data_IF_470237666645
#
_entry.id   IF_470237666645
#
_cell.length_a   1.000
_cell.length_b   1.000
_cell.length_c   1.000
_cell.angle_alpha   90.00
_cell.angle_beta   90.00
_cell.angle_gamma   90.00
#
_symmetry.space_group_name_H-M   'P 1'
#
loop_
_entity.id
_entity.type
_entity.pdbx_description
1 polymer ?
#
# COMPACT_ATOMS: atom_id res chain seq x y z
N UNK A 1 -15.54 -74.12 -17.29
CA UNK A 1 -15.54 -73.01 -17.72
C UNK A 1 -16.52 -71.75 -16.31
N UNK A 2 -15.08 -71.31 -15.71
CA UNK A 2 -15.06 -70.21 -14.79
C UNK A 2 -14.43 -69.42 -14.24
N UNK A 3 -13.32 -70.01 -14.97
CA UNK A 3 -11.88 -69.43 -14.55
C UNK A 3 -11.50 -67.85 -15.73
N UNK A 4 -12.14 -68.11 -17.16
CA UNK A 4 -11.73 -66.75 -18.06
C UNK A 4 -12.55 -65.42 -17.66
N UNK A 5 -13.47 -65.45 -16.76
CA UNK A 5 -14.38 -64.34 -16.52
C UNK A 5 -13.80 -63.50 -15.67
N UNK A 6 -13.02 -63.84 -14.70
CA UNK A 6 -12.52 -63.28 -13.57
C UNK A 6 -10.91 -62.84 -13.95
N UNK A 7 -10.30 -63.05 -15.18
CA UNK A 7 -9.04 -62.28 -15.45
C UNK A 7 -9.80 -61.50 -16.39
N UNK A 8 -10.79 -61.18 -17.55
CA UNK A 8 -11.50 -59.94 -18.07
C UNK A 8 -12.11 -58.78 -17.05
N UNK A 9 -12.65 -59.10 -15.99
CA UNK A 9 -12.64 -58.27 -14.88
C UNK A 9 -11.48 -57.30 -14.34
N UNK A 10 -10.36 -58.00 -14.20
CA UNK A 10 -9.21 -57.37 -13.11
C UNK A 10 -8.79 -56.85 -14.45
N UNK A 11 -8.54 -56.75 -15.86
CA UNK A 11 -8.02 -55.80 -16.60
C UNK A 11 -8.62 -54.71 -17.13
N UNK A 12 -10.07 -54.51 -16.85
CA UNK A 12 -10.79 -53.54 -17.10
C UNK A 12 -10.46 -52.62 -15.62
N UNK A 13 -10.81 -53.06 -14.87
CA UNK A 13 -10.56 -52.11 -13.62
C UNK A 13 -9.08 -51.12 -13.45
N UNK A 14 -7.87 -51.72 -14.33
CA UNK A 14 -6.94 -50.78 -14.53
C UNK A 14 -6.79 -49.97 -15.70
N UNK A 15 -8.02 -49.63 -16.21
CA UNK A 15 -7.95 -48.59 -17.41
C UNK A 15 -8.28 -47.27 -16.91
N UNK A 16 -8.74 -46.89 -15.78
CA UNK A 16 -9.27 -45.32 -15.21
C UNK A 16 -8.33 -45.33 -14.05
N UNK A 17 -7.11 -45.14 -14.63
CA UNK A 17 -6.32 -44.02 -13.78
C UNK A 17 -6.24 -42.99 -14.72
N UNK A 18 -7.37 -42.03 -14.26
CA UNK A 18 -6.77 -40.73 -15.08
C UNK A 18 -5.90 -39.94 -14.30
N UNK A 19 -4.80 -39.72 -15.34
CA UNK A 19 -3.88 -38.90 -14.62
C UNK A 19 -4.33 -37.59 -14.56
N UNK A 20 -4.76 -37.18 -13.54
CA UNK A 20 -4.63 -36.04 -12.77
C UNK A 20 -3.48 -35.77 -13.00
N UNK A 21 -3.01 -34.93 -14.22
CA UNK A 21 -1.64 -33.98 -14.12
C UNK A 21 -1.82 -32.77 -12.99
N UNK A 22 -1.73 -32.82 -12.15
CA UNK A 22 -1.55 -31.57 -11.18
C UNK A 22 -1.02 -30.09 -12.19
N UNK A 23 -2.32 -29.46 -12.40
CA UNK A 23 -1.77 -28.01 -13.13
C UNK A 23 -0.85 -27.65 -11.93
N UNK A 24 0.39 -27.62 -12.08
CA UNK A 24 1.44 -26.51 -10.88
C UNK A 24 0.92 -25.26 -11.86
N UNK A 25 0.77 -25.01 -10.97
CA UNK A 25 0.10 -23.18 -10.80
C UNK A 25 1.11 -22.49 -11.78
N UNK A 26 0.97 -22.23 -13.64
CA UNK A 26 1.82 -21.55 -14.40
C UNK A 26 2.48 -20.48 -13.20
N UNK A 27 3.75 -20.40 -13.03
CA UNK A 27 4.41 -19.08 -12.00
C UNK A 27 3.60 -17.78 -12.77
N UNK A 28 3.42 -16.56 -12.70
CA UNK A 28 2.45 -15.51 -12.99
C UNK A 28 3.82 -14.90 -14.03
N UNK A 29 3.18 -14.85 -15.11
CA UNK A 29 4.30 -14.14 -16.56
C UNK A 29 4.95 -13.14 -15.67
N UNK A 30 4.59 -11.94 -15.02
CA UNK A 30 4.88 -10.96 -14.67
C UNK A 30 4.10 -10.33 -13.27
N UNK A 31 5.30 -9.76 -12.32
CA UNK A 31 4.62 -9.56 -10.68
C UNK A 31 4.38 -8.32 -10.71
N UNK A 32 3.68 -7.60 -9.33
CA UNK A 32 4.01 -6.94 -8.81
C UNK A 32 3.69 -6.56 -7.66
N UNK A 33 4.91 -5.78 -6.95
CA UNK A 33 4.21 -5.95 -4.93
C UNK A 33 5.44 -4.67 -4.44
N UNK A 34 4.58 -4.40 -3.23
CA UNK A 34 5.01 -3.58 -2.49
C UNK A 34 6.60 -4.13 -1.51
N UNK A 35 7.42 -3.12 -1.54
CA UNK A 35 8.40 -3.22 -1.27
C UNK A 35 8.48 -2.67 0.03
N UNK A 36 8.28 -3.80 1.23
CA UNK A 36 8.30 -2.72 3.03
C UNK A 36 9.95 -2.56 3.69
N UNK A 37 9.84 -1.38 4.37
CA UNK A 37 11.12 -1.39 4.72
C UNK A 37 12.27 -2.05 6.21
N UNK A 38 10.77 -2.73 6.60
CA UNK A 38 10.75 -3.77 7.69
C UNK A 38 10.47 -4.92 6.75
N UNK A 39 10.69 -6.21 6.93
CA UNK A 39 10.56 -7.08 6.41
C UNK A 39 8.96 -7.96 6.93
N UNK A 40 8.05 -6.84 7.50
CA UNK A 40 6.80 -7.64 8.01
C UNK A 40 5.86 -6.34 7.23
N UNK A 41 5.17 -7.06 6.33
CA UNK A 41 3.69 -6.66 5.55
C UNK A 41 3.15 -5.99 6.49
N UNK A 42 2.50 -6.30 7.47
CA UNK A 42 1.69 -6.21 8.73
C UNK A 42 2.44 -4.33 9.28
N UNK A 43 3.80 -4.01 8.89
CA UNK A 43 3.93 -2.47 9.34
C UNK A 43 3.40 -1.36 8.23
N UNK A 44 2.44 -0.58 8.78
CA UNK A 44 1.36 0.06 7.88
C UNK A 44 3.12 1.57 7.33
N UNK A 45 3.05 2.27 6.64
CA UNK A 45 4.25 3.13 5.64
C UNK A 45 3.76 4.20 6.68
N UNK A 46 4.36 4.73 7.68
CA UNK A 46 4.41 6.17 8.48
C UNK A 46 4.26 7.06 8.11
N UNK A 47 3.12 8.00 7.86
CA UNK A 47 3.55 9.14 7.18
C UNK A 47 4.59 10.36 8.28
N UNK A 48 4.86 11.05 7.49
CA UNK A 48 6.25 12.24 8.11
C UNK A 48 4.74 13.12 8.66
N UNK A 49 5.50 14.39 9.67
CA UNK A 49 4.45 15.06 10.09
C UNK A 49 4.14 16.73 9.40
N UNK A 50 4.81 16.32 8.06
CA UNK A 50 4.14 16.98 6.89
C UNK A 50 3.09 16.44 6.35
N UNK A 51 2.99 15.11 6.67
CA UNK A 51 1.71 14.25 5.32
C UNK A 51 2.06 13.77 4.09
N UNK A 52 3.73 13.50 4.02
CA UNK A 52 4.50 12.51 3.10
C UNK A 52 5.16 11.33 3.57
N UNK A 53 5.17 10.61 2.49
CA UNK A 53 6.04 9.05 2.82
C UNK A 53 6.25 8.92 1.23
N UNK A 54 7.94 7.88 1.23
CA UNK A 54 8.08 7.34 -0.07
C UNK A 54 7.72 6.03 -0.25
N UNK A 55 7.20 5.18 -0.51
CA UNK A 55 6.78 3.76 -1.03
C UNK A 55 7.70 3.86 -2.08
N UNK A 56 8.50 1.77 -2.04
CA UNK A 56 8.90 1.78 -3.20
C UNK A 56 8.04 0.36 -3.35
N UNK A 57 8.04 -0.07 -4.72
CA UNK A 57 7.73 -1.18 -5.55
C UNK A 57 8.38 -2.05 -6.38
N UNK A 58 8.14 -2.80 -6.92
CA UNK A 58 8.58 -3.35 -8.06
C UNK A 58 8.04 -4.51 -8.93
N UNK A 59 8.20 -4.26 -10.29
CA UNK A 59 7.88 -4.79 -11.20
C UNK A 59 8.51 -6.44 -11.62
N UNK A 60 8.53 -7.68 -11.58
CA UNK A 60 8.95 -8.88 -12.42
C UNK A 60 8.32 -9.53 -13.47
N UNK A 61 9.27 -9.06 -14.75
CA UNK A 61 9.24 -9.48 -15.38
C UNK A 61 9.78 -11.57 -15.67
N UNK A 62 8.96 -12.17 -15.74
CA UNK A 62 9.29 -13.63 -15.80
C UNK A 62 9.36 -13.82 -17.26
N UNK A 63 8.53 -13.49 -18.47
CA UNK A 63 8.25 -13.73 -19.41
C UNK A 63 9.69 -13.30 -20.46
N UNK A 64 9.96 -14.20 -21.52
CA UNK A 64 10.89 -14.37 -22.34
C UNK A 64 10.90 -12.91 -23.67
N UNK A 65 9.85 -12.13 -23.25
CA UNK A 65 9.69 -10.82 -23.88
C UNK A 65 9.81 -9.57 -22.69
N UNK A 66 10.69 -8.41 -23.45
CA UNK A 66 9.97 -7.40 -22.69
C UNK A 66 8.70 -6.76 -22.64
N UNK A 67 8.23 -6.46 -21.31
CA UNK A 67 6.58 -5.84 -21.33
C UNK A 67 6.77 -4.41 -20.83
N UNK A 68 5.42 -4.14 -21.46
CA UNK A 68 5.40 -2.38 -20.69
C UNK A 68 4.03 -2.41 -19.89
N UNK A 69 4.19 -1.79 -19.06
CA UNK A 69 3.44 -1.81 -18.02
C UNK A 69 3.03 -0.07 -17.57
N UNK A 70 1.87 0.00 -17.71
CA UNK A 70 1.07 1.51 -17.09
C UNK A 70 0.73 1.01 -15.69
N UNK A 71 0.89 2.30 -15.38
CA UNK A 71 0.36 2.10 -13.73
C UNK A 71 -0.87 3.22 -13.07
N UNK A 72 -1.85 2.87 -12.19
CA UNK A 72 -2.33 3.46 -12.01
C UNK A 72 -2.38 3.45 -10.05
N UNK A 73 -2.88 4.94 -9.37
CA UNK A 73 -2.45 4.63 -7.94
C UNK A 73 -3.45 5.76 -7.00
N UNK A 74 -4.28 4.97 -6.30
CA UNK A 74 -5.17 5.24 -4.98
C UNK A 74 -4.99 5.25 -3.83
N UNK A 75 -4.67 6.59 -3.92
CA UNK A 75 -4.30 7.30 -2.69
C UNK A 75 -5.43 7.67 -1.66
N UNK A 76 -5.55 7.74 -0.19
CA UNK A 76 -6.46 7.51 0.89
C UNK A 76 -6.02 9.16 1.24
N UNK A 77 -7.02 9.39 2.08
CA UNK A 77 -6.71 11.04 2.53
C UNK A 77 -6.95 12.50 1.67
N UNK A 78 -7.10 11.99 0.70
CA UNK A 78 -6.99 13.30 -0.85
C UNK A 78 -5.76 13.58 -1.02
N UNK A 79 -4.91 12.77 -0.62
CA UNK A 79 -3.02 12.46 -0.89
C UNK A 79 -3.02 12.77 -2.77
N UNK A 80 -2.04 13.38 -2.20
CA UNK A 80 -1.36 13.74 -3.94
C UNK A 80 -0.20 12.66 -3.95
N UNK A 81 0.48 12.17 -5.41
CA UNK A 81 1.33 11.49 -5.73
C UNK A 81 2.39 11.88 -6.89
N UNK A 82 2.90 11.42 -6.86
CA UNK A 82 4.49 11.45 -7.88
C UNK A 82 5.15 9.96 -7.96
N UNK A 83 4.95 9.45 -9.72
CA UNK A 83 5.47 8.20 -9.36
C UNK A 83 5.07 7.46 -11.40
N UNK A 84 5.85 6.81 -11.77
CA UNK A 84 6.10 6.56 -13.46
C UNK A 84 4.78 6.14 -13.33
N UNK A 85 4.49 6.90 -14.60
CA UNK A 85 3.30 6.70 -15.10
C UNK A 85 2.67 5.07 -16.31
N UNK A 86 3.89 4.71 -16.87
CA UNK A 86 4.60 3.76 -18.18
C UNK A 86 5.99 3.46 -17.96
N UNK A 87 6.02 1.95 -18.07
CA UNK A 87 7.49 1.98 -17.84
C UNK A 87 7.75 0.39 -18.66
N UNK A 88 8.71 0.58 -19.44
CA UNK A 88 9.09 -0.90 -19.86
C UNK A 88 10.20 -1.83 -19.06
N UNK A 89 9.92 -3.21 -18.85
CA UNK A 89 10.47 -3.80 -18.37
C UNK A 89 11.58 -5.31 -18.85
N UNK A 90 12.58 -5.38 -18.76
CA UNK A 90 13.40 -6.18 -19.65
C UNK A 90 13.17 -7.97 -19.53
N UNK A 91 13.24 -8.56 -20.24
CA UNK A 91 12.41 -9.76 -20.43
C UNK A 91 13.96 -10.67 -18.80
N UNK A 92 12.70 -11.07 -18.17
CA UNK A 92 13.69 -12.02 -17.14
C UNK A 92 14.34 -10.68 -16.30
N UNK A 93 13.71 -9.74 -16.04
CA UNK A 93 14.25 -8.43 -15.09
C UNK A 93 13.36 -8.36 -14.16
N UNK A 94 13.66 -7.62 -12.83
CA UNK A 94 13.18 -7.24 -12.15
C UNK A 94 13.19 -5.46 -12.00
N UNK A 95 12.38 -4.42 -11.77
CA UNK A 95 12.76 -3.27 -11.57
C UNK A 95 12.19 -2.56 -10.39
N UNK A 96 13.06 -2.04 -9.49
CA UNK A 96 12.00 -0.99 -8.74
C UNK A 96 11.78 0.18 -8.99
N UNK A 97 11.18 1.35 -8.21
CA UNK A 97 10.41 2.23 -8.57
C UNK A 97 9.99 3.13 -7.36
N UNK A 98 9.67 3.95 -7.22
CA UNK A 98 9.53 5.20 -6.19
C UNK A 98 8.28 5.84 -6.27
N UNK A 99 7.22 5.70 -5.45
CA UNK A 99 6.12 6.38 -5.30
C UNK A 99 6.17 6.92 -4.17
N UNK A 100 6.24 8.37 -4.21
CA UNK A 100 6.11 9.61 -3.53
C UNK A 100 4.85 10.19 -3.23
N UNK A 101 4.42 10.20 -2.34
CA UNK A 101 2.73 10.57 -1.64
C UNK A 101 3.20 11.96 -0.82
N UNK A 102 2.01 12.45 -0.66
CA UNK A 102 2.37 14.25 -0.33
C UNK A 102 1.05 14.32 -0.06
N UNK A 103 0.94 16.09 0.33
CA UNK A 103 -0.29 16.79 0.37
C UNK A 103 -1.31 16.18 1.71
N UNK A 104 -1.15 15.32 2.25
CA UNK A 104 -2.08 14.53 3.60
C UNK A 104 -1.99 15.17 4.37
N UNK A 105 -2.88 15.83 4.95
CA UNK A 105 -3.01 16.99 5.67
C UNK A 105 -3.38 15.96 7.36
N UNK A 106 -2.27 16.01 7.62
CA UNK A 106 -2.20 14.84 9.16
C UNK A 106 -2.35 15.62 10.51
N UNK A 107 -3.12 16.61 10.21
CA UNK A 107 -3.37 17.99 11.26
C UNK A 107 -5.50 17.30 11.17
N UNK A 108 -5.43 17.45 10.12
CA UNK A 108 -7.27 16.80 10.12
C UNK A 108 -7.77 15.75 10.40
N UNK A 109 -6.74 14.57 10.42
CA UNK A 109 -6.98 13.45 10.93
C UNK A 109 -6.60 12.62 11.94
N UNK A 110 -7.18 12.12 12.53
CA UNK A 110 -6.86 11.28 13.53
C UNK A 110 -5.87 10.36 13.80
N UNK A 111 -5.37 11.04 14.63
CA UNK A 111 -3.70 9.67 15.26
C UNK A 111 -3.92 8.57 14.58
N UNK A 112 -3.16 8.21 15.02
CA UNK A 112 -2.80 6.34 14.83
C UNK A 112 -4.15 5.60 13.90
N UNK A 113 -4.36 6.72 12.73
CA UNK A 113 -5.60 5.90 11.90
C UNK A 113 -4.76 5.17 10.54
N UNK A 114 -5.35 4.36 10.02
CA UNK A 114 -4.88 3.95 9.14
C UNK A 114 -5.53 3.51 7.95
N UNK A 115 -5.26 3.85 6.62
CA UNK A 115 -6.36 3.73 5.51
C UNK A 115 -5.12 3.05 4.30
N UNK A 116 -5.71 2.08 3.74
CA UNK A 116 -5.33 1.71 2.31
C UNK A 116 -5.48 2.33 1.22
N UNK A 117 -3.77 2.09 0.63
CA UNK A 117 -3.42 2.62 -0.68
C UNK A 117 -3.52 1.54 -1.45
N UNK A 118 -3.28 1.96 -3.18
CA UNK A 118 -3.01 0.65 -4.13
C UNK A 118 -2.25 1.60 -5.15
N UNK A 119 -1.91 0.11 -5.76
CA UNK A 119 -0.86 0.21 -6.94
C UNK A 119 -1.67 -0.52 -7.52
N UNK A 120 -1.95 -0.27 -8.92
CA UNK A 120 -2.18 -1.18 -9.82
C UNK A 120 -1.35 -0.88 -11.41
N UNK A 121 -0.74 -2.17 -11.79
CA UNK A 121 -0.20 -2.20 -12.88
C UNK A 121 -1.16 -2.75 -14.07
N UNK A 122 -1.23 -2.27 -15.43
CA UNK A 122 -1.86 -2.86 -16.30
C UNK A 122 -0.79 -3.08 -17.13
N UNK A 123 -0.89 -4.41 -17.58
CA UNK A 123 0.16 -4.77 -19.21
C UNK A 123 -0.65 -4.07 -20.51
N UNK A 124 0.61 -2.97 -21.02
CA UNK A 124 -0.04 -2.50 -22.30
C UNK A 124 0.34 -3.08 -23.53
N UNK A 125 1.45 -3.88 -23.22
CA UNK A 125 2.44 -4.88 -24.31
C UNK A 125 3.47 -6.15 -24.29
N UNK A 126 3.54 -6.83 -25.09
CA UNK A 126 4.93 -7.76 -25.03
C UNK A 126 5.54 -7.95 -26.07
N UNK A 127 6.83 -7.06 -25.97
CA UNK A 127 7.43 -6.64 -26.74
C UNK A 127 6.81 -5.61 -27.69
N UNK A 128 6.64 -5.44 -29.15
CA UNK A 128 5.93 -4.53 -29.65
C UNK A 128 4.53 -4.57 -29.56
N UNK A 129 4.21 -6.05 -28.87
CA UNK A 129 2.77 -6.35 -29.65
C UNK A 129 1.65 -5.48 -28.20
N UNK A 130 0.43 -4.75 -28.56
CA UNK A 130 -0.17 -4.60 -27.62
C UNK A 130 -1.09 -5.61 -27.11
N UNK A 131 -1.43 -5.74 -25.63
CA UNK A 131 -2.11 -6.65 -24.99
C UNK A 131 -3.65 -6.37 -25.42
N UNK A 132 -4.03 -7.10 -26.41
CA UNK A 132 -5.37 -6.59 -26.60
C UNK A 132 -6.80 -7.38 -25.04
N UNK A 133 -6.03 -8.22 -24.42
CA UNK A 133 -6.86 -8.77 -23.00
C UNK A 133 -6.24 -7.94 -22.17
N UNK A 134 -7.30 -7.40 -21.57
CA UNK A 134 -6.95 -6.76 -19.96
C UNK A 134 -5.91 -7.76 -19.21
N UNK A 135 -4.67 -7.45 -18.63
CA UNK A 135 -4.03 -7.91 -17.67
C UNK A 135 -3.32 -7.81 -16.70
N UNK A 136 -3.99 -7.41 -15.37
CA UNK A 136 -3.57 -6.47 -14.33
C UNK A 136 -3.18 -7.40 -12.90
N UNK A 137 -2.55 -6.58 -12.55
CA UNK A 137 -1.88 -6.63 -10.84
C UNK A 137 -1.99 -5.49 -9.97
N UNK A 138 -2.26 -5.83 -8.79
CA UNK A 138 -2.80 -4.82 -8.21
C UNK A 138 -1.90 -5.33 -6.72
N UNK A 139 -1.22 -4.25 -6.14
CA UNK A 139 -0.82 -4.59 -4.61
C UNK A 139 -1.54 -3.47 -3.80
N UNK A 140 -1.38 -3.85 -2.38
CA UNK A 140 -1.82 -2.98 -1.65
C UNK A 140 -0.63 -2.46 -0.34
N UNK A 141 -0.71 -1.61 0.16
CA UNK A 141 -0.25 -1.57 1.36
C UNK A 141 -1.33 -0.15 2.80
N UNK A 142 -0.86 -0.06 3.68
CA UNK A 142 -1.81 0.65 4.67
C UNK A 142 -0.56 2.35 4.97
N UNK A 143 -1.21 3.01 4.64
CA UNK A 143 -0.82 4.33 4.88
C UNK A 143 -1.09 5.13 6.70
N UNK A 144 -0.01 5.46 7.59
CA UNK A 144 -0.24 5.53 9.15
C UNK A 144 -0.48 6.99 9.41
N UNK A 145 -1.47 7.70 9.89
CA UNK A 145 -1.41 9.05 10.39
C UNK A 145 -0.63 8.70 11.38
N UNK A 146 0.46 9.63 11.92
CA UNK A 146 1.04 9.89 12.97
C UNK A 146 0.74 10.64 13.98
N UNK A 147 0.90 10.50 15.22
CA UNK A 147 0.73 11.09 16.44
C UNK A 147 1.50 12.99 16.32
N UNK A 148 0.65 13.12 16.02
CA UNK A 148 1.14 15.08 16.77
C UNK A 148 0.72 15.82 17.33
N UNK A 149 1.50 15.84 18.62
CA UNK A 149 1.57 16.94 19.59
C UNK A 149 1.74 18.36 19.22
N UNK A 150 0.73 19.32 19.90
CA UNK A 150 1.21 20.93 19.45
C UNK A 150 0.20 21.60 20.19
N UNK A 151 0.27 22.30 21.34
CA UNK A 151 -0.21 23.03 22.31
C UNK A 151 0.53 24.56 21.96
N UNK A 152 -0.87 25.37 21.76
CA UNK A 152 -0.52 27.07 21.86
C UNK A 152 -1.26 27.45 22.94
N UNK A 153 -0.49 27.84 24.19
CA UNK A 153 -0.96 28.43 25.71
C UNK A 153 -0.67 29.95 25.33
N UNK A 154 -1.54 31.07 25.49
CA UNK A 154 -1.80 32.63 24.85
C UNK A 154 -2.52 32.67 26.49
N UNK A 155 -1.42 33.91 27.05
CA UNK A 155 -1.93 34.74 28.27
C UNK A 155 -2.62 36.15 27.98
N UNK A 156 -3.50 36.26 28.30
CA UNK A 156 -4.32 37.87 28.27
C UNK A 156 -3.29 38.58 29.22
N UNK A 157 -2.82 39.62 28.77
CA UNK A 157 -1.63 40.68 29.74
C UNK A 157 -3.35 42.00 30.16
N UNK A 158 -2.67 41.88 31.66
CA UNK A 158 -3.60 42.64 32.25
C UNK A 158 -3.70 44.20 31.68
N UNK A 159 -4.75 44.40 31.76
CA UNK A 159 -4.71 46.16 31.79
C UNK A 159 -5.01 47.09 32.56
N UNK A 160 -3.60 47.68 32.56
CA UNK A 160 -3.46 49.40 33.55
C UNK A 160 -2.67 48.81 34.56
N UNK A 161 -2.14 49.89 35.15
CA UNK A 161 -1.09 49.52 36.32
C UNK A 161 -2.09 48.90 38.03
N UNK A 162 -0.93 48.16 38.56
CA UNK A 162 -1.29 47.22 39.25
C UNK A 162 -1.61 47.95 40.49
N UNK A 163 -2.09 48.09 41.52
CA UNK A 163 -2.13 48.83 42.63
C UNK A 163 -1.54 47.52 44.26
N UNK A 164 -0.96 48.09 45.15
CA UNK A 164 -0.34 46.51 45.74
C UNK A 164 -1.86 45.94 46.70
N UNK A 165 -1.78 44.67 46.99
CA UNK A 165 -3.06 44.30 47.68
C UNK A 165 -4.40 43.99 46.33
N UNK A 166 -4.56 44.55 45.23
CA UNK A 166 -5.12 44.05 44.03
C UNK A 166 -5.11 42.60 43.69
N UNK A 167 -6.17 41.92 43.45
CA UNK A 167 -6.79 40.33 43.32
C UNK A 167 -6.08 40.92 41.74
N UNK A 168 -6.05 39.94 40.84
CA UNK A 168 -5.35 40.14 39.66
C UNK A 168 -6.27 38.46 38.88
N UNK A 169 -6.82 38.63 37.91
CA UNK A 169 -7.39 37.72 36.88
C UNK A 169 -6.68 37.36 35.72
N UNK A 170 -6.25 36.54 35.22
CA UNK A 170 -5.12 36.04 33.89
C UNK A 170 -6.20 35.09 33.35
N UNK A 171 -6.38 35.23 32.16
CA UNK A 171 -7.68 34.69 31.49
C UNK A 171 -5.94 33.95 30.53
N UNK A 172 -6.18 32.67 30.61
CA UNK A 172 -5.13 31.49 29.95
C UNK A 172 -6.20 30.87 28.49
N UNK A 173 -5.96 31.05 27.88
CA UNK A 173 -6.33 29.97 26.37
C UNK A 173 -5.48 29.47 25.95
N UNK A 174 -5.85 27.79 25.89
CA UNK A 174 -5.03 26.67 25.59
C UNK A 174 -5.71 26.30 24.38
N UNK A 175 -5.36 25.98 23.24
CA UNK A 175 -5.47 25.31 22.34
C UNK A 175 -4.20 23.88 21.47
N UNK A 176 -5.39 22.82 21.14
CA UNK A 176 -5.03 22.11 20.85
C UNK A 176 -4.49 22.06 19.33
N UNK A 177 -3.50 21.91 18.62
CA UNK A 177 -3.41 22.03 17.39
C UNK A 177 -2.69 20.93 16.78
N UNK A 178 -2.58 19.82 17.81
CA UNK A 178 -2.44 18.47 17.15
C UNK A 178 -3.39 17.62 16.96
N UNK A 179 -3.43 16.55 16.58
CA UNK A 179 -4.10 15.40 15.98
C UNK A 179 -4.61 14.65 16.87
N UNK A 180 -4.35 15.02 18.22
CA UNK A 180 -4.36 13.80 19.46
C UNK A 180 -4.86 14.57 20.41
N UNK A 181 -5.30 13.88 21.23
CA UNK A 181 -5.71 14.35 22.69
C UNK A 181 -4.46 14.81 23.68
N UNK A 182 -4.34 15.91 23.80
CA UNK A 182 -3.46 16.55 24.49
C UNK A 182 -4.46 16.22 26.25
N UNK A 183 -3.16 16.10 27.33
CA UNK A 183 -3.77 16.28 29.04
C UNK A 183 -2.75 17.32 29.78
N UNK A 184 -2.71 19.05 29.94
CA UNK A 184 -2.21 19.37 30.73
C UNK A 184 -2.60 19.37 31.91
N UNK A 185 -1.59 18.82 32.57
CA UNK A 185 -1.38 18.38 34.09
C UNK A 185 -0.84 19.73 34.87
#
# INVERSE_FOLDING_TARGET
>A
MKVGVIIASIALLCMCSTIVASQQPEPPGWELGIEYPQEDEDNPFKLSSTGAVTVSFFVSNNELLPITVDFDYEIPFEGEYDGPESETIGAGNNKTFTLAISGINVRDNPAETTEEFSITGQLASRGSVPQPIPDSRSSTGELLIPTIYDLEISISEPVGPMNSGSEMTLEVLVRNLGNAPDRVG
#
